data_IF_938379583807
#
_entry.id   IF_938379583807
#
_cell.length_a   1.000
_cell.length_b   1.000
_cell.length_c   1.000
_cell.angle_alpha   90.00
_cell.angle_beta   90.00
_cell.angle_gamma   90.00
#
_symmetry.space_group_name_H-M   'P 1'
#
loop_
_entity.id
_entity.type
_entity.pdbx_description
1 polymer ?
#
# COMPACT_ATOMS: atom_id res chain seq x y z
N UNK A 1 5.54 7.96 16.59
CA UNK A 1 5.38 6.85 15.39
C UNK A 1 5.98 7.23 13.85
N UNK A 2 6.11 6.00 13.14
CA UNK A 2 7.15 6.30 12.27
C UNK A 2 5.98 5.74 11.03
N UNK A 3 5.40 7.21 10.21
CA UNK A 3 4.47 7.35 9.09
C UNK A 3 5.02 6.53 8.07
N UNK A 4 6.61 6.01 7.87
CA UNK A 4 7.25 5.32 6.58
C UNK A 4 6.70 3.79 7.14
N UNK A 5 6.26 3.77 8.09
CA UNK A 5 5.43 2.50 8.33
C UNK A 5 4.66 1.97 6.86
N UNK A 6 3.79 3.23 6.80
CA UNK A 6 2.24 3.30 5.56
C UNK A 6 2.86 2.81 4.69
N UNK A 7 4.23 2.67 4.35
CA UNK A 7 4.83 2.26 3.01
C UNK A 7 5.46 0.88 2.95
N UNK A 8 6.79 0.89 4.41
CA UNK A 8 7.85 -0.10 4.26
C UNK A 8 6.30 -1.50 4.51
N UNK A 9 5.28 -1.51 5.77
CA UNK A 9 4.76 -3.08 5.91
C UNK A 9 4.00 -2.85 4.33
N UNK A 10 3.44 -2.45 3.78
CA UNK A 10 2.92 -3.24 2.76
C UNK A 10 3.47 -3.63 1.52
N UNK A 11 4.80 -2.82 1.36
CA UNK A 11 5.68 -2.88 0.64
C UNK A 11 6.46 -4.42 0.56
N UNK A 12 7.16 -4.37 2.02
CA UNK A 12 7.63 -5.46 2.33
C UNK A 12 6.83 -7.12 2.11
N UNK A 13 5.44 -6.86 2.59
CA UNK A 13 4.13 -7.64 2.56
C UNK A 13 4.03 -8.30 1.23
N UNK A 14 4.18 -7.55 0.35
CA UNK A 14 4.21 -7.42 -1.04
C UNK A 14 5.35 -8.67 -1.49
N UNK A 15 6.53 -7.93 -1.44
CA UNK A 15 7.72 -9.06 -1.65
C UNK A 15 7.35 -10.64 -1.09
N UNK A 16 7.01 -10.47 -0.06
CA UNK A 16 7.13 -11.74 0.96
C UNK A 16 5.83 -12.63 0.16
N UNK A 17 4.81 -12.19 -0.59
CA UNK A 17 3.77 -13.31 -0.69
C UNK A 17 4.17 -14.08 -1.62
N UNK A 18 5.44 -13.58 -2.74
CA UNK A 18 5.26 -14.58 -3.84
C UNK A 18 6.30 -15.81 -3.22
N UNK A 19 7.21 -15.53 -2.34
CA UNK A 19 7.59 -16.71 -1.46
C UNK A 19 7.23 -17.71 -0.95
N UNK A 20 6.37 -16.93 0.02
CA UNK A 20 5.52 -17.70 1.33
C UNK A 20 4.30 -18.57 0.29
N UNK A 21 3.81 -17.52 -0.51
CA UNK A 21 2.12 -18.34 -1.60
C UNK A 21 1.85 -19.72 -2.20
N UNK A 22 3.88 -20.11 -2.29
CA UNK A 22 4.01 -21.15 -3.24
C UNK A 22 3.91 -22.44 -1.54
N UNK A 23 4.05 -22.16 -0.86
CA UNK A 23 3.62 -23.16 0.19
C UNK A 23 2.38 -23.30 0.81
N UNK A 24 1.35 -22.56 1.08
CA UNK A 24 -0.21 -22.60 1.17
C UNK A 24 -1.00 -21.68 0.70
N UNK A 25 -2.08 -21.40 -0.42
CA UNK A 25 -2.82 -21.14 -1.01
C UNK A 25 -3.59 -20.13 -0.11
N UNK A 26 -4.00 -20.17 0.87
CA UNK A 26 -4.80 -19.04 2.04
C UNK A 26 -3.85 -18.07 2.71
N UNK A 27 -2.71 -17.99 2.62
CA UNK A 27 -1.51 -17.72 3.45
C UNK A 27 -0.92 -15.87 2.82
N UNK A 28 -1.70 -15.84 1.37
CA UNK A 28 -1.31 -14.44 0.73
C UNK A 28 -2.47 -13.32 1.57
N UNK A 29 -3.44 -14.23 0.96
CA UNK A 29 -4.60 -13.10 1.06
C UNK A 29 -4.98 -12.96 2.62
N UNK A 30 -4.80 -13.59 3.55
CA UNK A 30 -4.52 -13.44 5.24
C UNK A 30 -3.21 -12.31 5.79
N UNK A 31 -1.92 -12.57 4.36
CA UNK A 31 -0.85 -11.33 4.99
C UNK A 31 -1.20 -10.25 4.23
N UNK A 32 -2.21 -10.21 3.26
CA UNK A 32 -2.71 -8.91 2.76
C UNK A 32 -3.63 -7.80 4.30
N UNK A 33 -4.38 -8.94 4.25
CA UNK A 33 -5.75 -8.50 5.62
C UNK A 33 -5.08 -7.85 6.40
N UNK A 34 -3.98 -8.53 7.38
CA UNK A 34 -3.10 -8.36 8.20
C UNK A 34 -2.35 -6.69 8.22
N UNK A 35 -1.94 -6.86 6.61
CA UNK A 35 -1.20 -5.63 6.18
C UNK A 35 -1.61 -4.27 6.19
N UNK A 36 -3.11 -4.53 5.41
CA UNK A 36 -4.44 -3.37 5.38
C UNK A 36 -4.61 -2.89 6.82
N UNK A 37 -4.78 -4.24 7.70
CA UNK A 37 -5.35 -3.51 8.78
C UNK A 37 -4.21 -2.97 10.02
N UNK A 38 -2.82 -3.71 9.63
CA UNK A 38 -2.00 -2.64 10.15
C UNK A 38 -1.53 -0.84 9.71
N UNK A 39 -2.34 -1.08 8.65
CA UNK A 39 -2.40 0.31 7.93
C UNK A 39 -3.29 1.57 8.54
N UNK A 40 -4.39 1.07 8.70
CA UNK A 40 -5.74 1.67 9.28
C UNK A 40 -5.04 1.92 10.83
N UNK A 41 -4.59 1.03 11.57
CA UNK A 41 -4.32 1.25 12.89
C UNK A 41 -3.66 2.27 12.89
N UNK A 42 -1.83 1.94 12.24
CA UNK A 42 -0.96 3.27 12.10
C UNK A 42 -1.81 4.43 11.92
N UNK A 43 -2.39 4.71 10.78
CA UNK A 43 -2.97 6.13 10.25
C UNK A 43 -4.00 6.57 11.02
N UNK A 44 -4.71 6.10 11.60
CA UNK A 44 -5.53 6.40 12.86
C UNK A 44 -5.04 6.94 14.25
N UNK A 45 -3.50 6.08 14.62
CA UNK A 45 -3.00 6.36 15.82
C UNK A 45 -1.96 7.83 15.49
N UNK A 46 -1.77 8.04 13.85
CA UNK A 46 -1.09 9.31 13.93
C UNK A 46 -2.16 10.62 13.87
N UNK A 47 -3.31 10.60 14.28
CA UNK A 47 -4.32 12.01 14.39
C UNK A 47 -4.02 12.82 15.09
N UNK A 48 -3.70 12.52 16.49
CA UNK A 48 -3.31 13.53 17.65
C UNK A 48 -2.08 14.33 17.16
N UNK A 49 -1.34 13.82 16.54
CA UNK A 49 0.17 14.56 16.08
C UNK A 49 0.20 15.32 15.05
N UNK A 50 -0.94 14.52 14.10
CA UNK A 50 -0.85 15.09 12.74
C UNK A 50 -2.10 16.76 13.23
N UNK A 51 -2.87 16.78 14.34
CA UNK A 51 -3.83 17.80 14.58
C UNK A 51 -2.79 18.84 15.12
N UNK A 52 -1.52 18.72 15.80
CA UNK A 52 -0.70 19.37 16.43
C UNK A 52 0.20 20.14 15.41
N UNK A 53 0.59 19.13 14.78
CA UNK A 53 1.81 20.15 13.71
C UNK A 53 1.81 18.63 12.95
N UNK A 54 2.31 19.22 11.66
CA UNK A 54 2.43 18.04 10.28
C UNK A 54 3.89 17.49 10.88
N UNK A 55 3.72 16.56 10.31
CA UNK A 55 5.13 15.44 10.80
C UNK A 55 6.00 15.54 9.32
N UNK A 56 7.28 15.55 9.69
CA UNK A 56 8.23 15.51 8.53
C UNK A 56 8.93 14.27 9.16
N UNK A 57 9.26 13.08 7.92
CA UNK A 57 10.35 12.18 7.94
C UNK A 57 11.44 12.99 7.20
N UNK A 58 12.44 12.96 7.52
CA UNK A 58 13.79 12.82 6.15
C UNK A 58 14.12 11.05 5.94
N UNK A 59 14.03 11.02 5.45
CA UNK A 59 15.31 9.57 4.88
C UNK A 59 16.60 9.90 4.96
N UNK A 60 17.01 8.82 5.53
CA UNK A 60 18.90 8.53 5.43
C UNK A 60 19.85 10.02 5.71
N UNK A 61 18.77 11.02 6.76
CA UNK A 61 20.17 11.93 7.29
C UNK A 61 20.31 12.98 5.97
N UNK A 62 19.75 13.24 4.67
CA UNK A 62 20.28 14.10 4.12
C UNK A 62 18.78 15.03 4.12
N UNK A 63 19.44 16.08 4.09
CA UNK A 63 19.04 17.90 4.10
C UNK A 63 18.04 17.88 2.66
N UNK A 64 16.72 18.54 2.69
CA UNK A 64 16.17 18.83 1.61
C UNK A 64 17.36 19.89 0.68
N UNK A 65 17.16 19.58 -0.46
CA UNK A 65 16.66 19.23 -1.59
C UNK A 65 16.99 17.70 -1.96
N UNK A 66 18.34 17.28 -1.37
CA UNK A 66 19.27 15.84 -1.95
C UNK A 66 18.33 14.82 -0.81
N UNK A 67 17.50 14.85 0.01
CA UNK A 67 17.19 13.47 0.40
C UNK A 67 15.60 13.85 0.16
N UNK A 68 15.19 12.43 0.56
CA UNK A 68 13.71 11.98 0.40
C UNK A 68 13.03 13.07 1.34
N UNK A 69 12.12 13.00 1.69
CA UNK A 69 10.89 13.30 2.86
C UNK A 69 9.70 12.98 2.21
N UNK A 70 9.32 12.66 3.59
CA UNK A 70 7.30 12.13 4.02
C UNK A 70 7.47 13.13 4.47
N UNK A 71 5.92 13.87 4.03
CA UNK A 71 5.15 14.84 4.83
C UNK A 71 3.69 14.91 4.65
N UNK A 72 3.53 14.33 6.41
CA UNK A 72 2.10 14.34 7.06
C UNK A 72 1.20 15.21 7.10
N UNK A 73 0.52 15.82 6.68
CA UNK A 73 -0.08 17.18 6.70
C UNK A 73 -1.96 16.60 7.39
N UNK A 74 -2.72 17.46 7.69
CA UNK A 74 -3.83 16.95 7.58
C UNK A 74 -5.07 16.59 6.32
N UNK A 75 -4.53 17.02 5.20
CA UNK A 75 -5.33 16.45 4.13
C UNK A 75 -4.34 14.83 3.26
N UNK A 76 -3.27 15.30 3.90
CA UNK A 76 -2.56 13.38 3.99
C UNK A 76 -3.19 12.40 4.87
N UNK A 77 -3.43 13.18 6.14
CA UNK A 77 -3.79 12.07 6.81
C UNK A 77 -5.71 11.75 6.86
N UNK A 78 -6.73 12.45 6.64
CA UNK A 78 -7.70 12.71 5.38
C UNK A 78 -7.53 11.63 4.50
N UNK A 79 -6.55 11.65 3.47
CA UNK A 79 -6.36 10.21 2.57
C UNK A 79 -5.92 9.64 3.05
N UNK A 80 -4.79 9.42 3.54
CA UNK A 80 -4.83 7.59 4.06
C UNK A 80 -5.81 7.34 4.95
N UNK A 81 -6.74 7.79 5.41
CA UNK A 81 -7.72 7.08 6.44
C UNK A 81 -8.68 6.51 5.41
N UNK A 82 -9.39 7.45 4.41
CA UNK A 82 -10.00 6.85 3.32
C UNK A 82 -9.47 5.80 2.16
N UNK A 83 -7.82 5.97 1.83
CA UNK A 83 -7.31 5.12 1.57
C UNK A 83 -7.54 3.67 2.29
N UNK A 84 -6.53 3.80 3.41
CA UNK A 84 -6.27 2.42 4.34
C UNK A 84 -8.18 2.07 4.22
N UNK A 85 -8.75 2.58 4.80
CA UNK A 85 -10.32 1.97 4.98
C UNK A 85 -10.57 1.47 3.57
N UNK A 86 -10.36 2.00 2.76
CA UNK A 86 -11.21 0.88 1.46
C UNK A 86 -10.40 0.27 1.27
N UNK A 87 -9.18 0.15 1.08
CA UNK A 87 -8.30 -1.03 0.83
C UNK A 87 -8.80 -2.13 1.71
N UNK A 88 -8.69 -1.80 3.13
CA UNK A 88 -9.01 -2.95 4.37
C UNK A 88 -10.69 -3.55 3.71
N UNK A 89 -11.50 -2.91 3.58
CA UNK A 89 -12.65 -3.72 2.55
C UNK A 89 -12.46 -4.23 1.44
N UNK A 90 -11.77 -3.64 0.78
CA UNK A 90 -11.49 -4.60 -0.24
C UNK A 90 -10.78 -6.17 -0.20
N UNK A 91 -9.21 -5.68 0.83
CA UNK A 91 -9.19 -7.12 1.66
C UNK A 91 -9.70 -8.22 2.04
N UNK A 92 -11.07 -7.36 2.55
CA UNK A 92 -12.11 -8.41 3.65
C UNK A 92 -12.66 -9.73 2.03
N UNK A 93 -13.79 -8.73 1.49
CA UNK A 93 -13.70 -8.80 0.11
C UNK A 93 -13.26 -10.33 -0.42
N UNK A 94 -11.84 -9.74 -0.77
CA UNK A 94 -11.12 -10.56 -1.26
C UNK A 94 -10.73 -12.16 -0.89
N UNK A 95 -10.96 -12.30 0.18
CA UNK A 95 -10.72 -13.31 0.74
C UNK A 95 -11.69 -14.39 0.66
N UNK A 96 -12.68 -13.60 0.02
CA UNK A 96 -14.01 -15.01 -0.17
C UNK A 96 -14.00 -15.02 -1.38
N UNK A 97 -13.52 -14.38 -2.57
CA UNK A 97 -13.66 -14.46 -3.92
C UNK A 97 -12.68 -14.57 -4.58
N UNK A 98 -11.31 -14.37 -4.24
CA UNK A 98 -10.05 -15.18 -5.35
C UNK A 98 -10.30 -16.33 -5.49
N UNK A 99 -10.04 -16.40 -7.24
CA UNK A 99 -9.39 -17.98 -7.68
C UNK A 99 -8.19 -18.35 -6.97
N UNK A 100 -8.41 -19.68 -7.18
CA UNK A 100 -7.17 -20.07 -6.50
C UNK A 100 -5.43 -20.07 -7.28
N UNK A 101 -5.50 -20.02 -8.91
CA UNK A 101 -4.36 -20.25 -9.64
C UNK A 101 -3.68 -18.51 -9.81
N UNK A 102 -4.35 -17.33 -9.40
CA UNK A 102 -3.77 -16.26 -9.50
C UNK A 102 -3.73 -15.59 -8.29
N UNK A 103 -4.13 -15.66 -7.51
CA UNK A 103 -4.49 -15.27 -5.72
C UNK A 103 -2.68 -14.89 -5.36
N UNK A 104 -1.63 -15.23 -5.42
CA UNK A 104 -0.56 -14.71 -5.35
C UNK A 104 -0.14 -13.30 -5.94
N UNK A 105 -0.29 -13.73 -7.38
CA UNK A 105 -0.01 -12.38 -8.13
C UNK A 105 -1.28 -11.17 -7.99
N UNK A 106 -2.03 -11.61 -8.11
CA UNK A 106 -3.42 -10.68 -7.36
C UNK A 106 -3.05 -9.58 -6.00
N UNK A 107 -2.96 -10.32 -5.31
CA UNK A 107 -2.59 -9.91 -3.70
C UNK A 107 -1.54 -9.08 -3.61
N UNK A 108 0.30 -9.43 -4.48
CA UNK A 108 1.10 -8.44 -4.71
C UNK A 108 0.69 -7.70 -5.33
N UNK A 109 0.66 -7.39 -6.58
CA UNK A 109 0.02 -6.55 -7.17
C UNK A 109 -1.16 -5.65 -6.41
N UNK A 110 -2.01 -5.94 -5.73
CA UNK A 110 -3.00 -5.43 -5.03
C UNK A 110 -2.32 -4.55 -4.10
N UNK A 111 -1.42 -5.03 -3.01
CA UNK A 111 -0.30 -4.65 -1.95
C UNK A 111 0.53 -3.49 -2.95
N UNK A 112 1.17 -3.44 -3.53
CA UNK A 112 2.20 -3.15 -4.16
C UNK A 112 1.37 -1.51 -4.65
N UNK A 113 -0.21 -1.76 -5.44
CA UNK A 113 -1.10 -0.92 -6.02
C UNK A 113 -1.21 0.03 -4.60
N UNK A 114 -1.33 -0.11 -3.44
CA UNK A 114 -1.85 0.57 -2.36
C UNK A 114 -0.60 0.66 -1.80
N UNK A 115 0.87 0.37 -1.74
CA UNK A 115 1.93 0.69 -1.89
C UNK A 115 2.20 2.50 -2.60
N UNK A 116 1.95 2.10 -3.50
CA UNK A 116 2.45 3.68 -4.50
C UNK A 116 0.96 4.50 -3.89
N UNK A 117 -0.31 4.04 -3.72
CA UNK A 117 -0.95 5.16 -3.49
C UNK A 117 -0.72 5.55 -1.72
N UNK A 118 -0.38 4.84 -1.08
CA UNK A 118 0.05 5.63 0.05
C UNK A 118 1.62 6.77 0.20
N UNK A 119 2.75 5.73 -0.89
CA UNK A 119 3.71 6.97 -1.03
C UNK A 119 3.14 7.97 -1.84
N UNK A 120 2.33 8.26 -2.88
CA UNK A 120 2.19 9.44 -3.58
C UNK A 120 1.53 10.52 -2.53
N UNK A 121 0.87 10.23 -1.45
CA UNK A 121 -0.16 10.77 -0.41
C UNK A 121 1.45 11.21 0.44
N UNK A 122 1.99 10.49 0.87
CA UNK A 122 3.22 10.52 1.87
C UNK A 122 4.57 11.44 1.90
N UNK A 123 4.54 11.39 0.21
CA UNK A 123 5.70 12.03 -0.24
C UNK A 123 5.69 13.71 -0.21
N UNK A 124 7.04 13.94 0.31
CA UNK A 124 7.22 15.72 0.09
C UNK A 124 8.31 15.88 -0.80
N UNK A 125 8.53 14.97 -1.86
CA UNK A 125 9.32 15.38 -2.89
C UNK A 125 9.17 14.56 -4.42
N UNK A 126 9.59 15.44 -5.29
CA UNK A 126 8.61 15.25 -6.54
C UNK A 126 9.63 13.95 -7.11
N UNK A 127 10.70 14.06 -7.16
CA UNK A 127 11.08 12.69 -7.60
C UNK A 127 10.83 10.92 -7.03
N UNK A 128 10.84 11.66 -5.72
CA UNK A 128 10.22 9.98 -4.86
C UNK A 128 8.46 9.86 -5.71
N UNK A 129 7.77 11.47 -6.22
CA UNK A 129 6.29 11.15 -6.48
C UNK A 129 5.90 10.49 -7.67
N UNK A 130 7.32 10.70 -8.60
CA UNK A 130 7.40 9.68 -9.60
C UNK A 130 7.18 8.71 -9.72
N UNK A 131 7.98 8.19 -8.62
CA UNK A 131 8.71 6.53 -8.55
C UNK A 131 7.25 5.94 -7.71
N UNK A 132 6.64 6.54 -6.97
CA UNK A 132 5.09 6.30 -6.31
C UNK A 132 4.07 5.86 -7.59
N UNK A 133 3.92 7.19 -8.33
CA UNK A 133 3.25 7.09 -9.51
C UNK A 133 3.31 5.73 -10.26
N UNK A 134 4.83 5.50 -10.65
CA UNK A 134 4.72 4.40 -12.00
C UNK A 134 4.82 2.80 -11.09
N UNK A 135 4.84 3.01 -9.52
CA UNK A 135 4.68 1.57 -8.61
C UNK A 135 3.38 1.14 -8.97
N UNK A 136 2.46 2.33 -8.82
CA UNK A 136 0.82 2.39 -8.56
C UNK A 136 0.55 2.45 -10.04
N UNK A 137 0.36 3.23 -10.99
CA UNK A 137 0.68 2.43 -12.38
C UNK A 137 0.88 0.84 -12.88
N UNK A 138 1.93 0.90 -12.77
CA UNK A 138 1.98 -0.55 -13.28
C UNK A 138 1.62 -1.50 -12.35
N UNK A 139 0.91 -1.60 -11.38
CA UNK A 139 0.59 -2.58 -10.49
C UNK A 139 -0.89 -3.10 -10.88
N UNK A 140 -1.97 -1.44 -11.01
CA UNK A 140 -2.86 -0.80 -11.59
C UNK A 140 -3.32 -1.57 -13.19
N UNK A 141 -2.44 -1.15 -13.93
CA UNK A 141 -2.88 -2.10 -15.23
C UNK A 141 -2.40 -3.03 -14.97
N UNK A 142 -1.60 -4.59 -14.45
CA UNK A 142 -1.56 -5.71 -14.00
C UNK A 142 -2.56 -6.09 -13.55
N UNK A 143 -3.84 -5.36 -12.44
CA UNK A 143 -4.55 -5.92 -11.79
C UNK A 143 -5.68 -6.08 -12.91
N UNK A 144 -5.47 -4.73 -14.01
CA UNK A 144 -6.76 -4.64 -14.98
C UNK A 144 -7.01 -5.75 -15.90
N UNK A 145 -5.81 -5.91 -16.11
CA UNK A 145 -5.28 -7.18 -17.37
C UNK A 145 -6.00 -8.94 -16.77
N UNK A 146 -5.39 -9.19 -15.33
CA UNK A 146 -5.82 -10.36 -14.49
C UNK A 146 -7.19 -10.52 -14.88
N UNK A 147 -8.20 -9.18 -14.35
CA UNK A 147 -9.61 -8.79 -14.48
C UNK A 147 -10.14 -10.17 -15.90
N UNK A 148 -9.53 -9.07 -17.30
CA UNK A 148 -10.29 -9.08 -18.54
C UNK A 148 -9.59 -10.41 -18.68
N UNK A 149 -8.84 -11.34 -18.38
CA UNK A 149 -8.71 -12.58 -18.83
C UNK A 149 -10.01 -13.67 -18.60
N UNK A 150 -10.15 -13.58 -17.45
CA UNK A 150 -11.60 -14.51 -16.55
C UNK A 150 -12.39 -13.98 -17.48
N UNK A 151 -13.17 -12.89 -18.27
CA UNK A 151 -14.38 -12.74 -18.82
C UNK A 151 -14.51 -13.17 -20.05
N UNK A 152 -13.30 -13.55 -20.84
CA UNK A 152 -12.57 -14.16 -22.16
C UNK A 152 -13.28 -16.24 -22.24
N UNK A 153 -12.73 -16.20 -20.87
CA UNK A 153 -13.01 -17.89 -20.52
C UNK A 153 -14.55 -18.44 -19.79
N UNK A 154 -15.46 -17.63 -19.98
CA UNK A 154 -16.70 -17.92 -19.70
C UNK A 154 -17.61 -17.44 -21.13
#
# INVERSE_FOLDING_TARGET
MNASLLIAVPLLTAFVIPLIGKLHKKIPSFLVLLSTLFNIIITFSLYGAVMESPIVIQIGNWTVPFGINLYVDKLALVSLMIISTITFLISIYNIRNTDELNETKFNTMFLLAFTGINGIVLTGDIFNLFVFIEIAAISTYVLATMKRKESYQA
#
